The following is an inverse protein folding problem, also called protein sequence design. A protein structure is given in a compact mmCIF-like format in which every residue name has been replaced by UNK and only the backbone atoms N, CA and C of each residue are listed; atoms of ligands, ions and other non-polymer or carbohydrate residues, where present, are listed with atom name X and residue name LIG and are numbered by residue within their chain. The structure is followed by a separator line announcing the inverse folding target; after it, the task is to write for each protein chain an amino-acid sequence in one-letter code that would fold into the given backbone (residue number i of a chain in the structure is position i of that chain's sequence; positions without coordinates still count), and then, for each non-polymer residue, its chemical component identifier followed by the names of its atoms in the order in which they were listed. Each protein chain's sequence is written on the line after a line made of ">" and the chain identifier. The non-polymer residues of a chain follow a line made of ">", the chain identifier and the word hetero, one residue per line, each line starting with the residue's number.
data_IF_977671394367
#
_entry.id   IF_977671394367
#
_cell.length_a   1.000
_cell.length_b   1.000
_cell.length_c   1.000
_cell.angle_alpha   90.00
_cell.angle_beta   90.00
_cell.angle_gamma   90.00
#
_symmetry.space_group_name_H-M   'P 1'
#
loop_
_entity.id
_entity.type
_entity.pdbx_description
1 polymer ?
#
# COMPACT_ATOMS: atom_id res chain seq x y z
N UNK A 1 -8.13 -6.76 6.65
CA UNK A 1 -9.42 -7.68 6.37
C UNK A 1 -9.10 -6.75 4.70
N UNK A 2 -8.96 -7.63 3.14
CA UNK A 2 -8.69 -7.52 1.89
C UNK A 2 -10.64 -7.33 1.44
N UNK A 3 -10.84 -5.62 1.48
CA UNK A 3 -12.50 -5.41 1.21
C UNK A 3 -12.98 -6.25 0.45
N UNK A 4 -12.85 -6.28 -0.76
CA UNK A 4 -13.90 -7.23 -1.90
C UNK A 4 -12.34 -8.24 -2.23
N UNK A 5 -12.43 -9.75 -2.16
CA UNK A 5 -11.55 -10.45 -2.58
C UNK A 5 -11.66 -10.62 -4.07
N UNK A 6 -12.59 -10.46 -4.22
CA UNK A 6 -13.03 -11.33 -5.65
C UNK A 6 -13.18 -10.03 -6.59
N UNK A 7 -12.68 -8.75 -5.72
CA UNK A 7 -12.22 -7.67 -6.93
C UNK A 7 -11.04 -6.88 -6.50
N UNK A 8 -9.73 -7.64 -5.50
CA UNK A 8 -9.08 -7.35 -5.10
C UNK A 8 -7.52 -8.23 -6.29
N UNK A 9 -6.54 -7.44 -6.73
CA UNK A 9 -5.77 -7.83 -8.03
C UNK A 9 -6.33 -9.17 -9.11
N UNK A 10 -7.71 -8.58 -9.62
CA UNK A 10 -8.12 -9.46 -9.91
C UNK A 10 -7.30 -10.16 -11.86
N UNK A 11 -6.24 -9.52 -12.33
CA UNK A 11 -5.16 -9.89 -13.14
C UNK A 11 -3.84 -9.92 -12.68
N UNK A 12 -4.01 -10.30 -11.21
CA UNK A 12 -2.22 -10.73 -10.93
C UNK A 12 -1.80 -11.62 -10.87
N UNK A 13 -0.80 -12.33 -10.54
CA UNK A 13 -0.38 -13.54 -10.58
C UNK A 13 0.42 -13.44 -9.01
N UNK A 14 -0.06 -13.93 -8.19
CA UNK A 14 -0.07 -13.83 -6.75
C UNK A 14 1.14 -14.71 -6.07
N UNK A 15 2.12 -13.90 -5.85
CA UNK A 15 3.32 -15.11 -5.05
C UNK A 15 3.02 -15.02 -3.34
N UNK A 16 2.96 -15.91 -2.28
CA UNK A 16 2.42 -15.73 -1.17
C UNK A 16 3.29 -15.96 -0.41
N UNK A 17 4.24 -15.19 0.47
CA UNK A 17 5.48 -15.78 1.26
C UNK A 17 4.75 -15.49 3.02
N UNK A 18 4.47 -16.61 3.65
CA UNK A 18 4.52 -16.53 5.36
C UNK A 18 5.74 -17.41 5.77
N UNK A 19 5.54 -17.44 7.21
CA UNK A 19 6.08 -18.00 7.84
C UNK A 19 5.15 -19.15 8.52
N UNK A 20 4.05 -18.59 8.67
CA UNK A 20 2.87 -19.84 9.18
C UNK A 20 1.76 -20.41 8.00
N UNK A 21 2.02 -21.80 8.01
CA UNK A 21 1.58 -22.81 6.82
C UNK A 21 -0.08 -22.26 6.79
N UNK A 22 -0.82 -22.01 8.24
CA UNK A 22 -2.02 -21.98 8.31
C UNK A 22 -2.74 -20.23 8.15
N UNK A 23 -1.84 -19.70 7.79
CA UNK A 23 -1.95 -18.28 7.20
C UNK A 23 -2.33 -18.40 5.28
N UNK A 24 -1.68 -19.35 4.63
CA UNK A 24 -1.35 -19.44 3.14
C UNK A 24 -3.14 -19.49 2.74
N UNK A 25 -3.06 -19.09 1.85
CA UNK A 25 -4.72 -18.53 1.09
C UNK A 25 -5.92 -18.55 1.76
N UNK A 26 -5.72 -18.33 3.13
CA UNK A 26 -7.07 -18.35 4.05
C UNK A 26 -7.98 -17.29 3.01
N UNK A 27 -6.99 -15.92 2.80
CA UNK A 27 -7.79 -14.73 2.08
C UNK A 27 -8.16 -14.59 0.62
N UNK A 28 -6.97 -15.39 -0.29
CA UNK A 28 -6.99 -15.18 -1.66
C UNK A 28 -5.92 -16.33 -2.01
N UNK A 29 -6.22 -17.30 -3.30
CA UNK A 29 -5.39 -18.69 -3.38
C UNK A 29 -4.36 -17.66 -4.14
N UNK A 30 -3.13 -18.82 -4.03
CA UNK A 30 -1.22 -17.98 -4.33
C UNK A 30 -1.46 -19.38 -5.59
N UNK A 31 -0.78 -18.36 -6.61
CA UNK A 31 0.27 -19.17 -8.04
C UNK A 31 1.19 -19.94 -7.27
N UNK A 32 1.73 -19.12 -6.30
CA UNK A 32 2.89 -19.74 -5.79
C UNK A 32 3.18 -19.55 -4.02
N UNK A 33 2.99 -20.58 -3.41
CA UNK A 33 3.25 -20.15 -1.71
C UNK A 33 4.44 -20.56 -1.43
N UNK A 34 5.43 -19.88 -0.22
CA UNK A 34 6.19 -20.54 0.36
C UNK A 34 6.21 -20.27 1.66
N UNK A 35 6.33 -21.40 2.56
CA UNK A 35 6.31 -21.42 3.75
C UNK A 35 7.59 -21.32 4.32
N UNK A 36 8.32 -20.02 4.26
CA UNK A 36 9.79 -19.69 5.32
C UNK A 36 10.04 -18.23 5.79
N UNK A 37 10.90 -18.15 6.22
CA UNK A 37 11.22 -17.13 7.14
C UNK A 37 11.71 -16.16 6.23
N UNK A 38 11.10 -14.96 5.64
CA UNK A 38 10.82 -14.03 4.45
C UNK A 38 11.93 -13.30 4.55
N UNK A 39 12.94 -12.70 5.44
CA UNK A 39 14.24 -12.42 5.33
C UNK A 39 15.26 -13.31 4.67
N UNK A 40 15.03 -14.65 4.95
CA UNK A 40 16.11 -15.39 4.13
C UNK A 40 15.35 -16.11 3.05
N UNK A 41 14.17 -16.01 2.70
CA UNK A 41 13.34 -16.43 1.76
C UNK A 41 14.20 -15.11 0.63
N UNK A 42 14.04 -14.14 0.93
CA UNK A 42 14.71 -12.63 0.21
C UNK A 42 15.81 -12.83 -0.50
N UNK A 43 16.87 -13.41 0.91
CA UNK A 43 18.15 -13.75 0.47
C UNK A 43 18.54 -14.48 -0.66
N UNK A 44 17.90 -15.76 -0.57
CA UNK A 44 18.15 -16.67 -1.72
C UNK A 44 17.31 -16.17 -2.94
N UNK A 45 16.21 -15.43 -2.92
CA UNK A 45 15.77 -14.80 -3.92
C UNK A 45 16.31 -14.04 -5.13
N UNK A 46 16.80 -12.48 -3.94
CA UNK A 46 17.35 -11.78 -4.73
C UNK A 46 18.30 -11.86 -5.81
N UNK A 47 19.06 -13.11 -5.86
CA UNK A 47 20.34 -13.21 -6.56
C UNK A 47 19.71 -13.79 -8.08
N UNK A 48 18.99 -14.44 -8.16
CA UNK A 48 18.15 -15.26 -8.74
C UNK A 48 17.29 -14.06 -10.02
N UNK A 49 17.07 -13.11 -9.07
CA UNK A 49 16.12 -12.07 -10.07
C UNK A 49 16.66 -10.57 -10.52
N UNK A 50 16.89 -10.66 -12.28
CA UNK A 50 17.41 -9.70 -12.91
C UNK A 50 17.08 -8.55 -12.97
N UNK A 51 18.06 -7.54 -13.09
CA UNK A 51 17.44 -6.24 -12.96
C UNK A 51 16.92 -6.19 -14.12
N UNK A 52 15.47 -5.51 -14.12
CA UNK A 52 14.75 -4.97 -15.24
C UNK A 52 14.47 -3.31 -14.97
N UNK A 53 14.48 -2.35 -16.76
CA UNK A 53 13.56 -1.43 -16.05
C UNK A 53 12.41 -1.52 -15.90
N UNK A 54 11.66 -0.72 -14.35
CA UNK A 54 10.32 -0.11 -14.45
C UNK A 54 10.40 1.12 -13.95
N UNK A 55 10.65 2.15 -14.78
CA UNK A 55 10.84 3.27 -14.53
C UNK A 55 9.31 3.67 -15.26
N UNK A 56 8.75 3.65 -16.31
CA UNK A 56 7.61 3.91 -16.63
C UNK A 56 6.05 3.52 -15.36
N UNK A 57 6.66 1.84 -14.63
CA UNK A 57 5.43 1.47 -13.52
C UNK A 57 5.89 2.81 -12.67
N UNK A 58 6.75 2.91 -11.94
CA UNK A 58 7.54 3.87 -10.97
C UNK A 58 6.73 4.79 -11.22
N UNK A 59 6.70 5.63 -11.84
CA UNK A 59 6.24 6.58 -12.49
C UNK A 59 4.85 6.88 -12.46
N UNK A 60 4.00 5.97 -12.65
CA UNK A 60 2.41 5.60 -12.55
C UNK A 60 2.16 5.52 -11.00
N UNK A 61 3.00 4.77 -10.38
CA UNK A 61 3.01 4.50 -8.90
C UNK A 61 3.21 6.29 -7.83
N UNK A 62 3.79 6.88 -8.83
CA UNK A 62 4.34 8.48 -8.01
C UNK A 62 3.09 9.24 -8.41
N UNK A 63 2.19 8.76 -9.37
CA UNK A 63 1.36 9.84 -10.09
C UNK A 63 -0.45 9.20 -9.45
N UNK A 64 0.01 7.78 -9.20
CA UNK A 64 -1.39 7.53 -7.70
C UNK A 64 -0.96 8.13 -6.41
N UNK A 65 -0.11 7.89 -6.04
CA UNK A 65 0.24 8.73 -4.74
C UNK A 65 0.21 10.15 -4.72
N UNK A 66 0.30 10.82 -5.49
CA UNK A 66 -0.07 12.28 -5.43
C UNK A 66 -1.58 12.72 -5.85
N UNK A 67 -1.99 11.71 -6.32
CA UNK A 67 -3.77 11.61 -6.07
C UNK A 67 -4.51 11.66 -5.20
N UNK A 68 -4.13 10.23 -4.29
CA UNK A 68 -4.41 10.01 -3.26
C UNK A 68 -3.74 10.26 -2.31
N UNK A 69 -3.26 12.11 -1.87
CA UNK A 69 -2.71 12.49 -1.28
C UNK A 69 -3.99 13.45 -0.14
N UNK A 70 -3.78 13.02 0.90
CA UNK A 70 -5.11 13.14 2.17
C UNK A 70 -5.61 14.71 2.02
N UNK A 71 -4.15 15.32 1.73
CA UNK A 71 -4.22 16.82 2.47
C UNK A 71 -4.77 17.59 0.88
N UNK A 72 -4.98 17.15 -0.04
CA UNK A 72 -5.46 17.88 -1.62
C UNK A 72 -6.82 17.83 -1.41
N UNK A 73 -7.55 17.38 -0.65
CA UNK A 73 -9.48 17.43 -0.67
C UNK A 73 -10.08 18.88 -0.24
N UNK A 74 -10.21 19.74 -0.85
CA UNK A 74 -10.96 20.63 -0.17
C UNK A 74 -12.08 20.34 0.48
N UNK A 75 -12.48 21.09 1.57
CA UNK A 75 -13.57 20.95 3.01
C UNK A 75 -14.86 20.60 2.37
N UNK A 76 -16.04 19.47 2.06
CA UNK A 76 -16.87 19.63 1.80
C UNK A 76 -17.66 20.54 1.82
N UNK A 77 -18.77 20.90 0.66
CA UNK A 77 -19.52 22.20 0.23
C UNK A 77 -20.46 21.92 2.22
N UNK A 78 -20.57 23.26 2.59
CA UNK A 78 -21.81 23.03 3.12
C UNK A 78 -20.94 22.46 4.56
N UNK A 79 -20.32 22.03 5.02
CA UNK A 79 -19.58 22.00 6.01
C UNK A 79 -19.47 23.38 7.25
N UNK A 80 -20.29 23.21 7.58
CA UNK A 80 -20.47 24.67 8.80
C UNK A 80 -19.58 24.32 10.01
N UNK A 81 -18.59 25.08 10.30
CA UNK A 81 -17.92 24.28 11.44
C UNK A 81 -18.34 25.03 13.25
N UNK A 82 -18.19 24.01 13.77
CA UNK A 82 -18.22 23.95 15.15
C UNK A 82 -17.88 23.25 16.17
N UNK A 83 -16.77 23.70 16.73
CA UNK A 83 -15.67 22.07 17.59
C UNK A 83 -14.14 22.10 16.93
N UNK A 84 -13.56 21.94 17.72
CA UNK A 84 -12.18 21.53 17.74
C UNK A 84 -11.60 20.86 16.29
N UNK A 85 -10.34 21.00 15.81
CA UNK A 85 -9.75 20.67 14.60
C UNK A 85 -10.03 18.74 14.32
N UNK A 86 -11.15 18.51 13.44
CA UNK A 86 -11.52 17.19 12.96
C UNK A 86 -9.86 16.38 12.73
N UNK A 87 -9.97 15.00 13.03
CA UNK A 87 -8.42 14.37 12.69
C UNK A 87 -7.56 14.86 11.81
N UNK A 88 -8.20 14.76 10.68
CA UNK A 88 -7.49 15.21 8.96
C UNK A 88 -6.40 16.30 9.18
N UNK A 89 -7.35 17.05 10.15
CA UNK A 89 -6.60 18.90 10.32
C UNK A 89 -5.49 18.72 10.58
N UNK A 90 -5.89 18.12 11.95
CA UNK A 90 -4.91 17.65 13.26
C UNK A 90 -3.59 16.91 11.89
N UNK A 91 -3.87 15.99 11.57
CA UNK A 91 -2.63 15.19 10.18
C UNK A 91 -1.56 16.19 9.58
N UNK A 92 -2.79 16.93 8.51
CA UNK A 92 -2.18 18.23 7.87
C UNK A 92 -1.48 19.23 8.58
N UNK A 93 -2.53 19.84 9.51
CA UNK A 93 -1.30 21.20 10.35
C UNK A 93 -0.03 20.56 11.20
N UNK A 94 0.28 18.97 11.17
CA UNK A 94 1.28 18.32 11.55
C UNK A 94 2.28 18.01 10.74
N UNK A 95 2.01 17.88 10.03
CA UNK A 95 2.87 17.66 8.17
C UNK A 95 3.12 18.75 8.09
N UNK A 96 1.91 19.85 7.85
CA UNK A 96 2.74 21.24 7.45
C UNK A 96 3.97 21.71 8.01
N UNK A 97 3.73 21.34 9.83
CA UNK A 97 4.48 21.81 10.74
C UNK A 97 5.89 21.07 10.82
N UNK A 98 6.12 19.77 10.51
CA UNK A 98 7.11 19.10 10.23
C UNK A 98 7.78 19.44 8.78
N UNK A 99 7.07 20.00 7.62
CA UNK A 99 7.88 20.32 6.03
C UNK A 99 8.48 21.45 6.28
N UNK A 100 7.82 22.32 7.00
CA UNK A 100 8.34 23.93 7.35
C UNK A 100 10.02 24.31 8.24
N UNK A 101 10.30 23.09 8.82
CA UNK A 101 11.70 23.11 9.19
C UNK A 101 12.70 21.88 9.11
#
# INVERSE_FOLDING_TARGET
>A
MIGRPDRFAPNARIVHFDVDATAIERTMRADVAVVADLSESLKMLLPLVPKADRSAWWERIREWNREADPTKEPPRPGYRRMGPLGAREAIRSVARKISEK
#
